data_IF_339167836016
#
_entry.id   IF_339167836016
#
_cell.length_a   1.000
_cell.length_b   1.000
_cell.length_c   1.000
_cell.angle_alpha   90.00
_cell.angle_beta   90.00
_cell.angle_gamma   90.00
#
_symmetry.space_group_name_H-M   'P 1'
#
loop_
_entity.id
_entity.type
_entity.pdbx_description
1 polymer ?
#
# COMPACT_ATOMS: atom_id res chain seq x y z
N UNK A 1 -11.67 -34.41 53.51
CA UNK A 1 -11.56 -35.86 53.93
C UNK A 1 -12.64 -35.97 54.28
N UNK A 2 -13.83 -37.28 53.92
CA UNK A 2 -14.77 -38.39 54.12
C UNK A 2 -13.90 -39.37 54.69
N UNK A 3 -13.87 -39.71 56.53
CA UNK A 3 -13.16 -40.51 57.20
C UNK A 3 -14.30 -41.73 57.09
N UNK A 4 -13.68 -42.86 56.51
CA UNK A 4 -14.03 -44.23 56.52
C UNK A 4 -14.13 -45.07 57.11
N UNK A 5 -14.94 -45.61 58.46
CA UNK A 5 -14.14 -46.70 60.16
C UNK A 5 -14.70 -47.74 59.62
N UNK A 6 -15.47 -48.48 58.32
CA UNK A 6 -15.48 -49.70 58.22
C UNK A 6 -15.40 -49.80 56.75
N UNK A 7 -15.15 -51.12 56.71
CA UNK A 7 -15.92 -52.01 54.84
C UNK A 7 -17.15 -51.35 54.53
N UNK A 8 -18.48 -51.76 55.33
CA UNK A 8 -19.68 -52.01 55.15
C UNK A 8 -20.04 -50.04 54.68
N UNK A 9 -19.19 -49.30 55.40
CA UNK A 9 -19.38 -47.51 54.78
C UNK A 9 -19.05 -46.97 53.69
N UNK A 10 -17.72 -47.26 53.25
CA UNK A 10 -16.95 -47.47 52.17
C UNK A 10 -17.44 -48.06 50.66
N UNK A 11 -18.00 -49.32 51.09
CA UNK A 11 -19.09 -49.80 50.36
C UNK A 11 -20.11 -49.68 49.59
N UNK A 12 -21.27 -49.22 50.84
CA UNK A 12 -22.13 -48.01 50.95
C UNK A 12 -21.88 -47.34 49.70
N UNK A 13 -21.02 -45.85 50.59
CA UNK A 13 -20.27 -44.86 49.86
C UNK A 13 -20.15 -44.79 48.22
N UNK A 14 -19.05 -45.97 47.93
CA UNK A 14 -18.90 -46.41 46.79
C UNK A 14 -19.85 -47.00 45.80
N UNK A 15 -21.01 -47.64 46.18
CA UNK A 15 -22.20 -48.19 45.83
C UNK A 15 -23.22 -46.69 45.57
N UNK A 16 -23.55 -45.66 46.60
CA UNK A 16 -23.94 -44.20 46.21
C UNK A 16 -23.17 -43.80 44.91
N UNK A 17 -21.87 -43.78 44.64
CA UNK A 17 -21.14 -42.95 43.99
C UNK A 17 -21.26 -43.71 42.64
N UNK A 18 -21.50 -44.62 42.61
CA UNK A 18 -21.48 -45.79 41.30
C UNK A 18 -22.92 -45.37 40.69
N UNK A 19 -23.80 -45.40 41.34
CA UNK A 19 -25.41 -45.07 40.84
C UNK A 19 -25.16 -43.77 39.49
N UNK A 20 -26.04 -44.77 38.43
CA UNK A 20 -26.09 -43.83 36.86
C UNK A 20 -24.73 -44.31 35.87
N UNK A 21 -24.02 -45.15 36.42
CA UNK A 21 -23.21 -46.00 35.69
C UNK A 21 -24.09 -47.68 34.85
N UNK A 22 -23.30 -48.41 34.00
CA UNK A 22 -23.79 -49.42 33.87
C UNK A 22 -24.22 -50.25 34.71
N UNK A 23 -25.02 -51.30 35.33
CA UNK A 23 -25.11 -52.04 36.47
C UNK A 23 -23.79 -53.32 36.60
N UNK A 24 -23.28 -53.83 35.07
CA UNK A 24 -22.32 -54.18 35.08
C UNK A 24 -20.92 -54.10 35.40
N UNK A 25 -20.69 -52.39 35.49
CA UNK A 25 -19.61 -52.07 35.58
C UNK A 25 -19.92 -51.61 37.47
N UNK A 26 -21.08 -51.86 37.76
CA UNK A 26 -21.21 -51.37 39.10
C UNK A 26 -20.60 -52.50 39.92
N UNK A 27 -21.51 -54.07 39.69
CA UNK A 27 -21.51 -54.93 40.19
C UNK A 27 -19.47 -55.36 39.99
N UNK A 28 -18.93 -55.24 39.17
CA UNK A 28 -17.80 -55.40 38.86
C UNK A 28 -16.80 -55.07 40.06
N UNK A 29 -16.66 -53.53 40.14
CA UNK A 29 -16.24 -52.90 40.40
C UNK A 29 -16.16 -53.15 42.20
N UNK A 30 -17.75 -53.06 42.20
CA UNK A 30 -18.25 -53.05 43.99
C UNK A 30 -17.26 -54.51 44.46
N UNK A 31 -17.32 -55.70 43.53
CA UNK A 31 -16.79 -56.70 44.14
C UNK A 31 -15.31 -56.83 44.20
N UNK A 32 -14.53 -55.94 43.15
CA UNK A 32 -13.01 -55.81 43.04
C UNK A 32 -12.50 -54.81 44.39
N UNK A 33 -13.08 -54.09 44.76
CA UNK A 33 -13.45 -53.50 46.23
C UNK A 33 -12.98 -54.31 47.68
N UNK A 34 -14.77 -55.06 47.54
CA UNK A 34 -14.67 -55.89 48.39
C UNK A 34 -13.70 -56.82 48.58
N UNK A 35 -13.11 -57.16 47.46
CA UNK A 35 -12.03 -58.54 47.75
C UNK A 35 -10.88 -57.37 48.23
N UNK A 36 -10.31 -56.16 47.82
CA UNK A 36 -9.52 -55.71 48.67
C UNK A 36 -9.42 -55.39 50.40
N UNK A 37 -10.74 -55.47 50.90
CA UNK A 37 -11.03 -55.55 52.12
C UNK A 37 -10.54 -56.37 52.97
N UNK A 38 -11.16 -57.94 52.01
CA UNK A 38 -10.45 -59.18 52.33
C UNK A 38 -9.36 -59.76 52.34
N UNK A 39 -8.84 -59.02 51.39
CA UNK A 39 -7.07 -59.44 51.33
C UNK A 39 -6.05 -58.23 52.47
N UNK A 40 -6.81 -56.92 52.68
CA UNK A 40 -6.32 -56.42 53.67
C UNK A 40 -6.33 -57.12 55.20
N UNK A 41 -7.72 -57.50 55.38
CA UNK A 41 -8.24 -58.13 56.76
C UNK A 41 -7.13 -59.50 57.17
N UNK A 42 -7.01 -60.15 55.58
CA UNK A 42 -6.12 -61.41 55.93
C UNK A 42 -5.07 -61.31 56.43
N UNK A 43 -4.30 -60.49 56.26
CA UNK A 43 -2.94 -59.57 56.15
C UNK A 43 -3.11 -58.91 57.59
N UNK A 44 -4.15 -58.89 58.53
CA UNK A 44 -3.79 -58.31 59.70
C UNK A 44 -4.26 -56.65 59.53
N UNK A 45 -4.13 -56.32 58.73
CA UNK A 45 -4.70 -54.78 58.41
C UNK A 45 -6.12 -53.83 58.83
N UNK A 46 -6.03 -53.57 59.76
CA UNK A 46 -7.27 -52.47 60.02
C UNK A 46 -7.75 -52.12 58.81
N UNK A 47 -9.47 -52.40 59.32
CA UNK A 47 -10.50 -51.70 57.90
C UNK A 47 -10.05 -50.28 57.10
N UNK A 48 -9.70 -49.28 58.04
CA UNK A 48 -9.70 -47.84 58.39
C UNK A 48 -8.16 -47.85 57.53
N UNK A 49 -7.04 -48.69 57.64
CA UNK A 49 -6.15 -48.50 57.48
C UNK A 49 -6.33 -48.65 55.67
N UNK A 50 -7.16 -49.75 55.49
CA UNK A 50 -7.18 -49.94 53.97
C UNK A 50 -8.51 -49.09 53.04
N UNK A 51 -9.17 -48.53 53.65
CA UNK A 51 -10.17 -47.68 53.30
C UNK A 51 -9.22 -46.27 53.08
N UNK A 52 -8.18 -45.59 54.16
CA UNK A 52 -7.15 -44.82 53.91
C UNK A 52 -6.30 -44.95 52.42
N UNK A 53 -6.22 -46.26 52.43
CA UNK A 53 -5.23 -46.57 50.83
C UNK A 53 -6.05 -46.64 49.84
N UNK A 54 -6.93 -46.77 50.08
CA UNK A 54 -7.77 -47.09 48.49
C UNK A 54 -8.53 -45.91 48.23
N UNK A 55 -8.68 -44.71 49.10
CA UNK A 55 -9.02 -43.00 48.87
C UNK A 55 -10.43 -42.53 48.50
N UNK A 56 -11.15 -41.66 48.50
CA UNK A 56 -12.03 -41.12 48.32
C UNK A 56 -13.22 -42.26 46.69
N UNK A 57 -14.20 -42.61 47.56
CA UNK A 57 -15.30 -43.80 46.53
C UNK A 57 -15.85 -42.73 45.77
N UNK A 58 -16.05 -41.19 45.67
CA UNK A 58 -16.23 -40.59 44.69
C UNK A 58 -15.29 -40.41 43.12
N UNK A 59 -14.47 -40.42 43.81
CA UNK A 59 -13.27 -39.68 42.69
C UNK A 59 -13.30 -41.58 41.51
N UNK A 60 -13.13 -42.28 42.22
CA UNK A 60 -13.45 -43.28 41.33
C UNK A 60 -14.58 -43.83 40.49
N UNK A 61 -16.19 -43.33 41.26
CA UNK A 61 -17.20 -42.84 40.37
C UNK A 61 -16.71 -42.16 39.20
N UNK A 62 -16.38 -40.50 39.29
CA UNK A 62 -15.90 -39.71 39.01
C UNK A 62 -14.83 -40.59 37.77
N UNK A 63 -13.80 -40.86 37.58
CA UNK A 63 -13.00 -41.72 36.64
C UNK A 63 -13.76 -42.52 35.87
N UNK A 64 -14.64 -43.37 36.64
CA UNK A 64 -15.57 -44.11 35.64
C UNK A 64 -15.99 -43.37 34.34
N UNK A 65 -17.07 -42.49 35.04
CA UNK A 65 -17.74 -41.92 34.18
C UNK A 65 -17.06 -41.17 32.95
N UNK A 66 -16.03 -40.52 33.26
CA UNK A 66 -15.45 -39.86 32.26
C UNK A 66 -14.97 -40.69 31.04
N UNK A 67 -14.24 -41.79 32.10
CA UNK A 67 -13.86 -43.12 31.11
C UNK A 67 -15.20 -43.43 30.00
N UNK A 68 -16.38 -43.73 30.50
CA UNK A 68 -17.25 -43.90 30.03
C UNK A 68 -17.95 -43.09 28.50
N UNK A 69 -18.10 -42.16 29.00
CA UNK A 69 -18.28 -40.89 27.97
C UNK A 69 -16.96 -40.84 26.71
N UNK A 70 -15.80 -40.68 26.82
CA UNK A 70 -14.66 -40.97 26.23
C UNK A 70 -14.37 -42.13 25.60
N UNK A 71 -15.60 -43.49 25.87
CA UNK A 71 -15.63 -44.42 25.13
C UNK A 71 -16.28 -44.58 24.20
N UNK A 72 -17.63 -43.80 24.50
CA UNK A 72 -19.05 -43.69 23.91
C UNK A 72 -18.50 -42.83 22.45
N UNK A 73 -17.63 -41.86 23.05
CA UNK A 73 -17.29 -40.87 21.70
C UNK A 73 -15.99 -41.92 20.87
N UNK A 74 -15.78 -42.72 21.05
CA UNK A 74 -14.34 -43.10 20.51
C UNK A 74 -14.87 -44.04 20.05
N UNK A 75 -16.25 -45.19 20.20
CA UNK A 75 -16.83 -45.96 18.86
C UNK A 75 -17.50 -45.58 19.06
N UNK A 76 -17.98 -44.10 18.38
CA UNK A 76 -18.62 -44.20 17.01
C UNK A 76 -17.37 -43.99 15.82
N UNK A 77 -17.24 -45.35 15.30
CA UNK A 77 -16.26 -45.29 13.99
C UNK A 77 -16.97 -44.02 12.78
N UNK A 78 -16.19 -43.12 12.53
CA UNK A 78 -16.23 -42.27 11.70
C UNK A 78 -16.70 -43.43 10.07
N UNK A 79 -18.29 -42.57 9.17
CA UNK A 79 -17.69 -43.74 8.95
C UNK A 79 -16.88 -42.86 7.34
N UNK A 80 -15.98 -44.09 7.26
CA UNK A 80 -14.46 -43.50 6.25
C UNK A 80 -15.00 -43.57 4.72
N UNK A 81 -16.52 -43.65 4.83
CA UNK A 81 -17.01 -43.07 3.35
C UNK A 81 -17.52 -41.50 3.53
N UNK A 82 -17.73 -41.10 4.58
CA UNK A 82 -17.87 -40.17 4.62
C UNK A 82 -16.74 -38.64 4.47
N UNK A 83 -15.15 -39.43 4.98
CA UNK A 83 -13.86 -38.45 4.62
C UNK A 83 -13.93 -38.34 3.12
N UNK A 84 -13.80 -38.91 2.18
CA UNK A 84 -14.15 -38.76 0.72
C UNK A 84 -15.26 -37.93 0.47
N UNK A 85 -16.20 -38.27 0.83
CA UNK A 85 -17.40 -37.24 0.48
C UNK A 85 -17.43 -36.12 1.06
N UNK A 86 -16.68 -35.57 2.07
CA UNK A 86 -16.44 -34.70 2.93
C UNK A 86 -15.46 -33.84 2.06
N UNK A 87 -14.43 -34.72 1.69
CA UNK A 87 -13.46 -33.56 1.03
C UNK A 87 -13.87 -33.04 -0.05
N UNK A 88 -14.87 -34.36 -0.81
CA UNK A 88 -15.64 -33.84 -2.20
C UNK A 88 -16.56 -32.25 -2.10
N UNK A 89 -17.55 -32.24 -1.19
CA UNK A 89 -18.26 -31.78 -0.83
C UNK A 89 -17.55 -30.27 -0.45
N UNK A 90 -16.51 -30.39 0.54
CA UNK A 90 -15.51 -29.31 0.78
C UNK A 90 -15.10 -28.74 -0.55
N UNK A 91 -14.64 -29.30 -1.24
CA UNK A 91 -13.94 -28.77 -2.85
C UNK A 91 -14.96 -28.06 -3.37
N UNK A 92 -16.78 -28.66 -3.67
CA UNK A 92 -17.84 -28.14 -4.47
C UNK A 92 -18.08 -27.07 -3.57
N UNK A 93 -18.14 -26.59 -2.38
CA UNK A 93 -18.02 -25.83 -1.36
C UNK A 93 -17.16 -24.58 -2.15
N UNK A 94 -15.74 -24.74 -2.06
CA UNK A 94 -14.76 -23.96 -2.65
C UNK A 94 -15.32 -23.28 -3.89
N UNK A 95 -15.55 -24.07 -5.13
CA UNK A 95 -15.71 -24.11 -6.07
C UNK A 95 -16.61 -23.14 -6.05
N UNK A 96 -17.61 -23.76 -5.48
CA UNK A 96 -19.21 -22.81 -5.82
C UNK A 96 -19.30 -21.36 -4.83
N UNK A 97 -18.33 -21.35 -3.88
CA UNK A 97 -18.07 -19.50 -3.59
C UNK A 97 -17.24 -19.33 -4.46
N UNK A 98 -16.12 -19.54 -5.06
CA UNK A 98 -15.36 -18.92 -5.75
C UNK A 98 -16.17 -18.48 -7.30
N UNK A 99 -16.97 -19.44 -7.60
CA UNK A 99 -18.16 -18.86 -8.82
C UNK A 99 -18.75 -17.82 -8.21
N UNK A 100 -19.44 -17.19 -6.89
CA UNK A 100 -20.09 -16.40 -6.88
C UNK A 100 -19.13 -14.96 -6.17
N UNK A 101 -18.08 -15.51 -6.20
CA UNK A 101 -16.65 -14.40 -5.60
C UNK A 101 -16.58 -13.80 -6.65
N UNK A 102 -16.46 -14.61 -7.96
CA UNK A 102 -15.50 -13.87 -9.24
C UNK A 102 -16.40 -12.68 -9.74
N UNK A 103 -17.53 -12.96 -9.80
CA UNK A 103 -18.25 -11.20 -10.45
C UNK A 103 -18.91 -10.46 -9.42
N UNK A 104 -18.40 -10.43 -8.62
CA UNK A 104 -18.07 -9.72 -7.20
C UNK A 104 -16.63 -9.05 -7.24
N UNK A 105 -16.04 -9.74 -7.71
CA UNK A 105 -14.23 -9.08 -7.42
C UNK A 105 -13.99 -8.34 -9.01
N UNK A 106 -14.77 -9.02 -10.26
CA UNK A 106 -14.82 -7.98 -11.43
C UNK A 106 -15.80 -6.77 -11.04
N UNK A 107 -16.87 -6.49 -10.41
CA UNK A 107 -17.45 -5.26 -10.21
C UNK A 107 -16.69 -4.54 -9.55
N UNK A 108 -16.34 -5.12 -8.22
CA UNK A 108 -15.32 -4.45 -7.69
C UNK A 108 -13.65 -3.52 -8.05
N UNK A 109 -13.30 -4.53 -9.04
CA UNK A 109 -12.06 -4.28 -9.67
C UNK A 109 -12.56 -3.02 -10.71
N UNK A 110 -13.69 -3.19 -11.38
CA UNK A 110 -14.35 -2.32 -12.22
C UNK A 110 -14.48 -0.97 -11.97
N UNK A 111 -15.34 -0.81 -10.44
CA UNK A 111 -15.61 0.56 -9.07
C UNK A 111 -13.93 0.86 -9.15
N UNK A 112 -13.15 0.15 -9.10
CA UNK A 112 -11.64 0.70 -8.59
C UNK A 112 -11.28 1.44 -9.84
N UNK A 113 -11.19 0.60 -11.15
CA UNK A 113 -10.77 1.23 -11.87
C UNK A 113 -11.52 2.50 -12.57
N UNK A 114 -12.56 2.97 -12.13
CA UNK A 114 -13.16 3.97 -12.35
C UNK A 114 -13.16 4.94 -10.80
N UNK A 115 -12.78 4.69 -10.02
CA UNK A 115 -12.16 5.65 -8.92
C UNK A 115 -10.31 6.41 -9.36
N UNK A 116 -9.77 5.57 -9.70
CA UNK A 116 -8.60 5.76 -10.28
C UNK A 116 -8.67 6.29 -11.65
N UNK A 117 -9.65 6.05 -12.30
CA UNK A 117 -9.89 7.18 -13.45
C UNK A 117 -10.18 8.60 -13.29
N UNK A 118 -11.57 8.53 -12.16
CA UNK A 118 -11.76 9.73 -11.86
C UNK A 118 -10.61 10.65 -11.25
N UNK A 119 -9.98 10.00 -10.75
CA UNK A 119 -8.69 10.80 -9.77
C UNK A 119 -7.71 11.14 -10.55
N UNK A 120 -7.46 10.30 -11.49
CA UNK A 120 -6.03 10.46 -12.42
C UNK A 120 -6.80 11.87 -13.73
N UNK A 121 -7.94 11.75 -13.73
CA UNK A 121 -8.51 12.97 -14.75
C UNK A 121 -8.57 14.28 -13.48
N UNK A 122 -9.01 14.36 -12.56
CA UNK A 122 -9.28 14.82 -12.09
C UNK A 122 -7.46 15.87 -11.37
N UNK A 123 -6.64 15.03 -11.31
CA UNK A 123 -5.38 15.22 -10.89
C UNK A 123 -4.73 16.41 -12.51
N UNK A 124 -4.81 15.88 -13.14
CA UNK A 124 -4.33 16.29 -15.08
C UNK A 124 -5.48 17.38 -14.89
N UNK A 125 -6.55 17.59 -14.67
CA UNK A 125 -7.18 18.69 -15.10
C UNK A 125 -6.78 19.99 -13.93
N UNK A 126 -6.27 19.44 -13.10
CA UNK A 126 -5.63 20.87 -11.92
C UNK A 126 -3.84 20.90 -12.46
N UNK A 127 -3.35 19.82 -13.30
CA UNK A 127 -2.16 20.50 -13.41
C UNK A 127 -2.48 20.98 -15.14
N UNK A 128 -3.40 21.13 -15.79
CA UNK A 128 -3.53 21.45 -17.18
C UNK A 128 -4.01 22.55 -16.76
N UNK A 129 -4.54 23.01 -15.70
CA UNK A 129 -5.12 24.66 -15.69
C UNK A 129 -4.04 25.50 -15.05
N UNK A 130 -3.17 24.65 -13.74
CA UNK A 130 -2.36 25.43 -12.95
C UNK A 130 -1.13 25.68 -14.13
N UNK A 131 -0.69 25.34 -15.25
CA UNK A 131 0.12 25.27 -16.54
C UNK A 131 -0.64 26.53 -16.74
N UNK A 132 -1.75 26.45 -17.07
CA UNK A 132 -2.52 27.54 -18.17
C UNK A 132 -2.53 28.64 -17.37
N UNK A 133 -2.42 28.78 -15.92
CA UNK A 133 -2.62 29.80 -15.13
C UNK A 133 -0.87 30.48 -14.69
N UNK A 134 -0.19 29.56 -14.62
CA UNK A 134 1.31 29.45 -14.39
C UNK A 134 2.24 29.72 -15.82
N UNK A 135 1.90 30.05 -16.76
CA UNK A 135 2.13 30.53 -18.14
C UNK A 135 3.24 31.67 -17.91
N UNK A 136 4.07 31.36 -17.54
CA UNK A 136 4.82 33.51 -16.71
C UNK A 136 5.22 33.72 -18.05
N UNK A 137 5.07 34.70 -18.73
CA UNK A 137 4.87 35.62 -19.54
C UNK A 137 6.53 35.64 -20.04
N UNK A 138 7.65 35.57 -19.63
CA UNK A 138 9.02 35.70 -19.81
C UNK A 138 10.05 34.62 -19.30
N UNK A 139 10.53 33.83 -19.90
CA UNK A 139 11.89 33.15 -19.81
C UNK A 139 12.76 34.41 -19.24
N UNK A 140 13.52 35.58 -18.40
CA UNK A 140 14.61 36.32 -18.32
C UNK A 140 15.72 35.72 -18.36
N UNK A 141 16.24 35.14 -18.99
CA UNK A 141 17.48 34.58 -19.42
C UNK A 141 18.50 35.64 -19.42
N UNK A 142 19.02 36.22 -18.45
CA UNK A 142 19.95 37.53 -18.30
C UNK A 142 21.10 36.58 -18.25
N UNK A 143 21.53 35.94 -19.49
CA UNK A 143 22.79 35.76 -19.65
C UNK A 143 23.92 36.49 -20.71
N UNK A 144 24.42 36.67 -19.90
CA UNK A 144 25.90 37.75 -20.92
C UNK A 144 26.79 36.91 -21.57
N UNK A 145 26.25 36.45 -22.51
CA UNK A 145 26.87 35.53 -23.64
C UNK A 145 28.18 36.80 -24.38
N UNK A 146 29.14 36.29 -23.65
CA UNK A 146 30.54 37.14 -24.03
C UNK A 146 31.07 36.34 -25.26
N UNK A 147 31.33 34.69 -25.01
CA UNK A 147 32.03 34.13 -25.60
C UNK A 147 31.56 32.34 -26.34
N UNK A 148 31.00 32.44 -27.04
CA UNK A 148 30.63 30.87 -28.14
C UNK A 148 32.25 30.64 -28.73
N UNK A 149 32.36 29.78 -27.67
CA UNK A 149 33.87 28.68 -27.75
C UNK A 149 33.39 27.27 -28.84
N UNK A 150 32.97 27.50 -30.01
CA UNK A 150 33.11 26.10 -30.87
C UNK A 150 34.24 25.43 -30.69
N UNK A 151 34.25 24.44 -29.99
CA UNK A 151 35.62 23.40 -29.51
C UNK A 151 35.24 22.13 -30.55
N UNK A 152 35.44 22.34 -31.90
CA UNK A 152 35.82 21.09 -32.96
C UNK A 152 37.51 21.19 -32.23
N UNK A 153 37.46 19.75 -32.23
CA UNK A 153 39.02 19.16 -31.93
C UNK A 153 40.42 19.18 -32.78
N UNK A 154 40.31 20.58 -33.69
CA UNK A 154 41.14 20.96 -34.70
C UNK A 154 41.60 22.23 -34.35
N UNK A 155 42.15 23.40 -33.68
CA UNK A 155 42.48 24.65 -33.06
C UNK A 155 41.31 25.11 -33.01
N UNK A 156 40.87 26.49 -31.84
CA UNK A 156 40.20 27.75 -31.51
C UNK A 156 40.12 28.89 -32.61
N UNK A 157 39.02 28.71 -33.36
CA UNK A 157 39.23 29.80 -34.01
C UNK A 157 37.76 30.83 -33.18
N UNK A 158 38.76 32.07 -32.91
CA UNK A 158 37.95 33.07 -32.21
C UNK A 158 37.40 33.60 -33.49
N UNK A 159 35.45 33.74 -33.45
CA UNK A 159 34.77 34.21 -34.32
C UNK A 159 34.64 35.67 -33.82
N UNK A 160 34.61 37.03 -34.38
CA UNK A 160 33.96 38.06 -33.81
C UNK A 160 32.46 38.32 -34.78
N UNK A 161 31.57 38.85 -34.16
CA UNK A 161 30.10 38.72 -34.58
C UNK A 161 30.21 40.97 -34.89
N UNK A 162 30.75 41.44 -36.27
CA UNK A 162 30.68 42.35 -36.14
C UNK A 162 28.97 42.92 -36.92
N UNK A 163 28.15 44.36 -36.22
CA UNK A 163 27.05 44.64 -36.74
C UNK A 163 27.29 45.94 -37.54
N UNK A 164 27.32 45.88 -38.51
CA UNK A 164 26.84 47.46 -39.45
C UNK A 164 26.04 47.69 -39.35
N UNK A 165 26.18 49.11 -39.31
CA UNK A 165 24.69 50.32 -39.64
C UNK A 165 24.26 51.00 -40.66
N UNK A 166 23.24 50.81 -41.96
CA UNK A 166 23.79 51.75 -42.76
C UNK A 166 22.72 52.53 -43.04
N UNK A 167 22.48 52.97 -43.88
CA UNK A 167 20.91 53.47 -44.96
C UNK A 167 20.17 52.82 -45.27
N UNK A 168 20.18 51.48 -45.31
CA UNK A 168 19.87 50.38 -45.67
C UNK A 168 19.52 49.26 -44.78
N UNK A 169 19.74 49.49 -43.46
CA UNK A 169 18.92 48.78 -42.45
C UNK A 169 20.51 48.08 -41.55
N UNK A 170 20.37 46.79 -40.57
CA UNK A 170 20.95 46.34 -39.83
C UNK A 170 21.51 45.32 -40.58
N UNK A 171 23.25 45.09 -40.61
CA UNK A 171 23.61 44.41 -41.25
C UNK A 171 24.96 43.80 -39.89
N UNK A 172 24.80 42.06 -40.14
CA UNK A 172 25.27 41.24 -39.13
C UNK A 172 26.57 40.19 -40.25
N UNK A 173 27.42 40.31 -39.73
CA UNK A 173 28.93 39.37 -40.67
C UNK A 173 29.16 38.53 -39.23
N UNK A 174 29.63 38.03 -39.49
CA UNK A 174 30.78 37.07 -38.52
C UNK A 174 31.94 36.95 -39.25
N UNK A 175 33.05 37.48 -38.60
CA UNK A 175 34.00 37.34 -39.77
C UNK A 175 35.27 36.76 -38.66
N UNK A 176 36.21 35.68 -39.09
CA UNK A 176 37.26 35.23 -38.52
C UNK A 176 38.22 36.42 -37.85
N UNK A 177 38.79 36.16 -36.80
CA UNK A 177 39.53 37.27 -36.20
C UNK A 177 40.84 36.84 -36.85
N UNK A 178 41.48 37.09 -37.70
CA UNK A 178 42.65 37.18 -37.93
C UNK A 178 43.98 37.41 -37.52
N UNK A 179 44.66 37.03 -36.85
CA UNK A 179 45.93 37.27 -35.87
C UNK A 179 47.18 37.53 -36.76
N UNK A 180 47.30 38.81 -37.20
CA UNK A 180 47.95 39.25 -38.00
C UNK A 180 49.57 39.22 -36.93
N UNK A 181 49.87 38.34 -36.59
CA UNK A 181 52.00 38.28 -36.01
C UNK A 181 52.69 38.67 -37.12
N UNK A 182 53.56 39.99 -37.09
CA UNK A 182 54.19 40.39 -37.16
C UNK A 182 54.54 41.36 -36.56
N UNK A 183 55.90 40.80 -35.81
CA UNK A 183 57.01 42.02 -35.21
C UNK A 183 57.94 42.02 -36.42
N UNK A 184 58.23 43.95 -36.37
CA UNK A 184 60.13 44.15 -36.59
C UNK A 184 59.77 45.45 -36.33
N UNK A 185 60.72 45.82 -35.88
CA UNK A 185 61.22 46.88 -34.98
C UNK A 185 61.66 48.44 -35.51
N UNK A 186 61.89 49.43 -34.54
CA UNK A 186 62.87 50.69 -34.94
C UNK A 186 61.93 51.99 -35.35
N UNK A 187 62.00 52.94 -34.66
CA UNK A 187 61.53 54.67 -34.99
C UNK A 187 61.34 54.93 -34.19
N UNK A 188 60.81 55.33 -33.05
CA UNK A 188 61.40 57.06 -32.82
C UNK A 188 60.69 58.16 -32.23
N UNK A 189 60.74 58.84 -31.13
CA UNK A 189 60.38 59.93 -30.60
C UNK A 189 58.53 59.86 -30.01
N UNK A 190 58.74 60.33 -28.78
CA UNK A 190 58.17 61.61 -28.38
C UNK A 190 56.50 61.42 -28.29
N UNK A 191 55.63 61.38 -26.95
CA UNK A 191 54.96 62.28 -26.56
C UNK A 191 53.49 62.40 -26.94
N UNK A 192 52.59 61.65 -26.73
CA UNK A 192 51.02 61.67 -26.44
C UNK A 192 50.61 60.39 -25.92
N UNK A 193 51.27 60.05 -25.31
CA UNK A 193 50.36 58.82 -24.50
C UNK A 193 49.56 58.81 -23.35
N UNK A 194 49.22 59.87 -22.88
CA UNK A 194 48.07 60.17 -21.57
C UNK A 194 46.62 60.59 -22.27
N UNK A 195 46.41 60.89 -23.71
CA UNK A 195 45.06 61.72 -24.14
C UNK A 195 44.89 59.94 -24.57
N UNK A 196 45.51 59.57 -25.41
CA UNK A 196 44.51 58.63 -26.07
C UNK A 196 44.27 56.99 -25.31
N UNK A 197 45.02 57.12 -24.35
CA UNK A 197 44.16 55.63 -23.08
C UNK A 197 43.03 56.50 -22.45
N UNK A 198 43.02 57.48 -22.04
CA UNK A 198 41.82 57.52 -21.46
C UNK A 198 40.52 58.10 -22.49
N UNK A 199 40.76 58.34 -23.56
CA UNK A 199 39.95 58.01 -24.83
C UNK A 199 39.71 56.87 -25.24
N UNK A 200 40.27 55.50 -25.24
CA UNK A 200 40.24 53.92 -25.30
C UNK A 200 39.59 53.68 -23.74
N UNK A 201 40.02 53.50 -22.91
CA UNK A 201 38.88 53.76 -21.86
C UNK A 201 37.76 53.91 -22.21
N UNK A 202 37.62 54.93 -22.08
CA UNK A 202 36.18 55.72 -22.29
C UNK A 202 35.40 54.85 -22.96
N UNK A 203 36.25 54.47 -24.50
CA UNK A 203 35.41 53.76 -25.57
C UNK A 203 35.33 52.49 -24.42
N UNK A 204 36.04 51.98 -24.24
CA UNK A 204 35.85 50.37 -24.04
C UNK A 204 34.48 50.03 -22.84
N UNK A 205 34.76 51.32 -22.07
CA UNK A 205 33.89 51.20 -20.67
C UNK A 205 32.26 51.36 -21.58
N UNK A 206 31.92 52.16 -22.51
CA UNK A 206 31.09 52.46 -23.09
C UNK A 206 30.50 51.68 -24.13
N UNK A 207 31.47 50.96 -24.79
CA UNK A 207 31.16 49.72 -25.49
C UNK A 207 30.52 48.37 -24.00
N UNK A 208 31.29 48.50 -23.21
CA UNK A 208 30.91 47.42 -21.87
C UNK A 208 29.64 47.70 -21.48
N UNK A 209 28.84 49.25 -21.48
CA UNK A 209 27.87 49.40 -20.49
C UNK A 209 26.61 48.68 -22.08
N UNK A 210 27.12 49.39 -23.30
CA UNK A 210 26.10 48.96 -24.40
C UNK A 210 25.96 47.56 -24.08
N UNK A 211 26.92 46.62 -24.29
CA UNK A 211 27.01 44.82 -24.35
C UNK A 211 25.49 44.75 -23.20
N UNK A 212 26.61 45.30 -21.71
CA UNK A 212 25.02 44.48 -20.49
C UNK A 212 24.32 44.32 -20.56
N UNK A 213 23.47 45.64 -21.74
CA UNK A 213 22.04 46.43 -22.03
C UNK A 213 21.56 45.08 -23.13
N UNK A 214 22.51 44.36 -23.55
CA UNK A 214 21.58 43.65 -25.26
C UNK A 214 20.71 42.39 -24.05
N UNK A 215 19.41 42.59 -23.36
CA UNK A 215 18.72 41.78 -23.05
C UNK A 215 18.18 40.82 -24.14
N UNK A 216 17.87 39.42 -24.32
CA UNK A 216 17.42 38.47 -25.17
C UNK A 216 16.48 38.43 -24.58
N UNK A 217 15.11 39.19 -25.02
CA UNK A 217 14.12 38.82 -24.59
C UNK A 217 13.23 37.58 -25.26
N UNK A 218 13.13 36.37 -25.35
CA UNK A 218 12.56 35.37 -26.04
C UNK A 218 11.24 35.37 -25.41
N UNK A 219 10.09 36.49 -26.45
CA UNK A 219 8.64 36.16 -25.98
C UNK A 219 8.89 35.39 -27.07
N UNK A 220 8.10 34.35 -26.08
CA UNK A 220 7.30 33.07 -26.84
C UNK A 220 6.15 33.31 -26.99
N UNK A 221 5.52 34.31 -28.11
CA UNK A 221 4.25 34.44 -28.62
C UNK A 221 2.98 33.16 -28.54
N UNK A 222 2.83 32.82 -27.67
CA UNK A 222 1.63 31.69 -26.99
C UNK A 222 0.17 32.76 -27.03
N UNK A 223 -0.22 32.55 -28.70
CA UNK A 223 -1.07 33.19 -28.73
C UNK A 223 -2.03 33.27 -27.27
N UNK A 224 -2.78 34.33 -26.74
CA UNK A 224 -4.01 34.82 -25.86
C UNK A 224 -5.05 33.91 -25.99
N UNK A 225 -5.96 33.17 -26.95
CA UNK A 225 -6.39 32.51 -26.94
C UNK A 225 -6.35 30.52 -26.53
N UNK A 226 -5.21 30.49 -26.92
CA UNK A 226 -4.50 28.99 -26.33
C UNK A 226 -4.54 28.96 -24.92
N UNK A 227 -4.32 30.01 -24.37
CA UNK A 227 -4.55 30.13 -22.68
C UNK A 227 -5.59 29.88 -22.32
N UNK A 228 -6.28 30.90 -22.44
CA UNK A 228 -7.84 30.87 -22.06
C UNK A 228 -8.35 29.57 -22.15
N UNK A 229 -8.25 28.80 -23.70
CA UNK A 229 -8.75 27.49 -24.31
C UNK A 229 -8.08 26.18 -22.93
N UNK A 230 -6.80 26.59 -23.02
CA UNK A 230 -5.97 25.72 -21.67
C UNK A 230 -6.45 25.14 -20.63
N UNK A 231 -6.89 26.77 -20.03
CA UNK A 231 -7.72 27.27 -18.37
C UNK A 231 -8.74 26.24 -18.54
N UNK A 232 -9.95 26.76 -19.62
CA UNK A 232 -11.53 25.79 -20.01
C UNK A 232 -11.11 24.86 -20.23
N UNK A 233 -10.28 24.02 -20.98
CA UNK A 233 -9.93 22.90 -21.43
C UNK A 233 -9.63 22.06 -19.37
N UNK A 234 -8.30 22.65 -19.09
CA UNK A 234 -8.37 22.26 -17.41
C UNK A 234 -9.55 21.82 -16.46
N UNK A 235 -10.17 23.50 -16.44
CA UNK A 235 -11.62 23.34 -15.69
C UNK A 235 -12.38 22.53 -15.99
N UNK A 236 -12.97 21.83 -17.80
CA UNK A 236 -14.08 20.77 -18.00
C UNK A 236 -12.87 19.08 -17.75
N UNK A 237 -12.00 18.87 -17.61
CA UNK A 237 -11.31 17.94 -16.88
C UNK A 237 -11.05 17.88 -15.43
N UNK A 238 -11.79 18.92 -14.96
CA UNK A 238 -11.50 19.19 -13.07
C UNK A 238 -12.99 18.53 -12.81
N UNK A 239 -14.02 19.16 -13.74
CA UNK A 239 -15.74 19.10 -13.23
C UNK A 239 -15.81 17.47 -13.74
N UNK A 240 -15.52 17.36 -14.91
CA UNK A 240 -15.47 15.92 -15.60
C UNK A 240 -15.08 14.79 -14.40
N UNK A 241 -13.89 15.28 -13.70
CA UNK A 241 -13.14 14.50 -12.81
C UNK A 241 -14.73 13.94 -11.48
N UNK A 242 -15.05 15.40 -11.36
CA UNK A 242 -15.84 15.59 -9.87
C UNK A 242 -17.03 14.69 -10.16
N UNK A 243 -17.46 15.02 -11.49
CA UNK A 243 -18.88 14.26 -11.93
C UNK A 243 -18.86 12.83 -11.97
N UNK A 244 -17.37 12.00 -12.60
CA UNK A 244 -17.14 11.02 -12.29
C UNK A 244 -17.21 10.27 -11.02
N UNK A 245 -16.14 10.82 -9.54
CA UNK A 245 -16.15 10.59 -8.81
C UNK A 245 -17.69 10.59 -8.03
N UNK A 246 -18.70 11.50 -8.33
CA UNK A 246 -19.60 11.16 -7.88
C UNK A 246 -20.23 10.40 -8.51
N UNK A 247 -20.57 10.01 -9.77
CA UNK A 247 -20.64 8.59 -10.75
C UNK A 247 -20.47 7.27 -9.66
N UNK A 248 -18.78 7.28 -9.43
CA UNK A 248 -18.64 6.28 -8.50
C UNK A 248 -19.09 5.80 -6.87
N UNK A 249 -19.56 7.01 -6.59
CA UNK A 249 -19.90 7.18 -5.04
C UNK A 249 -21.65 6.96 -5.31
N UNK A 250 -22.10 6.97 -6.13
CA UNK A 250 -23.65 6.68 -6.54
C UNK A 250 -23.59 4.84 -6.90
N UNK A 251 -22.93 4.63 -7.54
CA UNK A 251 -22.43 3.02 -7.74
C UNK A 251 -22.14 2.13 -6.17
N UNK A 252 -21.54 2.67 -5.66
CA UNK A 252 -21.03 2.46 -4.37
C UNK A 252 -22.15 2.54 -3.06
N UNK A 253 -22.96 3.91 -3.40
CA UNK A 253 -24.49 3.55 -2.60
C UNK A 253 -25.08 2.37 -3.05
N UNK A 254 -25.34 2.03 -4.45
CA UNK A 254 -26.71 1.25 -4.78
C UNK A 254 -26.03 0.23 -4.62
N UNK A 255 -24.39 -0.16 -4.29
CA UNK A 255 -23.60 -1.70 -4.06
C UNK A 255 -24.54 -2.00 -2.62
N UNK A 256 -24.56 -0.62 -1.65
CA UNK A 256 -24.74 -1.04 -0.20
C UNK A 256 -25.40 -1.20 0.28
N UNK A 257 -26.55 -0.13 -0.71
CA UNK A 257 -28.11 -0.59 -0.27
C UNK A 257 -29.00 -1.90 -0.91
N UNK A 258 -28.07 -2.27 -2.47
CA UNK A 258 -28.53 -3.66 -2.62
C UNK A 258 -28.37 -4.72 -1.85
N UNK A 259 -26.66 -4.82 -1.33
CA UNK A 259 -25.92 -5.62 -0.31
C UNK A 259 -26.97 -6.01 1.23
N UNK A 260 -27.55 -4.53 1.84
CA UNK A 260 -28.73 -4.51 2.40
C UNK A 260 -30.01 -5.14 2.58
N UNK A 261 -30.34 -5.09 1.49
CA UNK A 261 -31.74 -5.60 1.28
C UNK A 261 -32.01 -7.11 1.17
N UNK A 262 -30.65 -7.50 0.34
CA UNK A 262 -30.77 -8.75 0.26
C UNK A 262 -30.21 -9.87 2.15
N UNK A 263 -28.97 -8.89 2.55
CA UNK A 263 -28.88 -9.49 3.84
C UNK A 263 -30.44 -9.55 4.60
N UNK A 264 -31.24 -8.09 4.67
CA UNK A 264 -32.80 -8.23 5.31
C UNK A 264 -33.77 -9.19 4.91
N UNK A 265 -33.78 -9.86 3.51
CA UNK A 265 -34.13 -10.72 3.29
C UNK A 265 -34.12 -11.88 4.01
N UNK A 266 -32.76 -12.50 3.63
CA UNK A 266 -32.17 -13.79 4.25
C UNK A 266 -32.53 -13.66 6.13
N UNK A 267 -32.63 -12.33 6.63
CA UNK A 267 -32.39 -12.41 7.88
C UNK A 267 -34.24 -12.51 8.55
N UNK A 268 -34.82 -12.17 7.49
CA UNK A 268 -36.82 -12.54 7.90
C UNK A 268 -36.78 -13.69 7.71
N UNK A 269 -36.36 -14.84 6.89
CA UNK A 269 -36.52 -16.20 7.02
C UNK A 269 -36.08 -16.75 7.94
N UNK A 270 -34.83 -16.35 8.95
CA UNK A 270 -34.63 -16.88 10.22
C UNK A 270 -35.03 -16.59 11.25
N UNK A 271 -36.21 -15.61 10.97
CA UNK A 271 -36.82 -14.44 12.27
C UNK A 271 -38.41 -15.33 12.03
N UNK A 272 -38.94 -15.59 10.96
CA UNK A 272 -40.26 -16.49 10.95
C UNK A 272 -39.81 -17.67 11.04
#
# INVERSE_FOLDING_TARGET
MAYFFSKLDYLDALKRALMGLPPDVQAKTLAWYEQRFVDGAAVGRSEQDVAKELGDPRDVALTLRTNAHFAQLSHKPAPTSSVARTVVSGFGLLVFNLFMLIPAAVFASLLMALYVSAFGVYVSGIAVTASGLAGSNELVLSAPLSRLEITNDDSPSETQTRVSIGEHGIQVYEEPVLRSDQRTEAGDSGSAADSENRQQRSRVLRGAEAVAERRIQITTDLDPDSRTTQVVLGCGLILGGIALFLLSLVFSKYTIAGIRRYVNMNMSLLKG
#
